data_IF_414991804055
#
_entry.id   IF_414991804055
#
_cell.length_a   1.000
_cell.length_b   1.000
_cell.length_c   1.000
_cell.angle_alpha   90.00
_cell.angle_beta   90.00
_cell.angle_gamma   90.00
#
_symmetry.space_group_name_H-M   'P 1'
#
loop_
_entity.id
_entity.type
_entity.pdbx_description
1 polymer ?
#
# COMPACT_ATOMS: atom_id res chain seq x y z
N UNK A 1 -3.90 21.45 -17.29
CA UNK A 1 -2.67 20.23 -17.85
C UNK A 1 -1.67 20.45 -17.26
N UNK A 2 -1.42 19.17 -16.09
CA UNK A 2 -1.07 19.14 -14.66
C UNK A 2 0.84 18.14 -15.38
N UNK A 3 1.85 18.93 -15.52
CA UNK A 3 3.02 18.22 -16.21
C UNK A 3 3.36 17.57 -14.70
N UNK A 4 3.46 16.61 -14.75
CA UNK A 4 4.58 16.26 -12.91
C UNK A 4 5.61 15.53 -13.70
N UNK A 5 6.75 16.55 -13.55
CA UNK A 5 7.79 16.18 -14.25
C UNK A 5 8.40 15.75 -12.48
N UNK A 6 8.92 14.25 -12.44
CA UNK A 6 9.95 13.94 -11.36
C UNK A 6 11.02 14.23 -11.98
N UNK A 7 11.62 15.83 -11.71
CA UNK A 7 13.17 15.81 -11.92
C UNK A 7 14.36 15.28 -10.68
N UNK A 8 14.19 13.72 -11.17
CA UNK A 8 15.53 13.46 -10.70
C UNK A 8 16.63 13.36 -11.31
N UNK A 9 17.95 13.91 -11.55
CA UNK A 9 19.13 14.02 -11.65
C UNK A 9 18.94 12.95 -13.11
N UNK A 10 18.87 13.81 -14.09
CA UNK A 10 18.48 13.09 -15.38
C UNK A 10 19.54 11.98 -15.62
N UNK A 11 19.82 10.56 -15.22
CA UNK A 11 20.57 9.57 -15.87
C UNK A 11 19.88 9.02 -17.00
N UNK A 12 20.24 9.46 -18.11
CA UNK A 12 19.80 9.45 -19.26
C UNK A 12 18.74 7.75 -19.53
N UNK A 13 19.62 6.70 -19.01
CA UNK A 13 18.94 5.33 -19.06
C UNK A 13 18.60 4.76 -18.24
N UNK A 14 18.02 5.56 -17.16
CA UNK A 14 17.17 5.77 -15.87
C UNK A 14 15.95 6.46 -15.45
N UNK A 15 15.23 7.06 -16.47
CA UNK A 15 14.40 8.56 -17.07
C UNK A 15 13.65 7.84 -17.54
N UNK A 16 12.32 7.98 -17.02
CA UNK A 16 11.36 7.64 -18.09
C UNK A 16 9.84 9.39 -17.46
N UNK A 17 9.55 9.07 -18.26
CA UNK A 17 8.10 10.03 -18.71
C UNK A 17 6.39 9.19 -18.90
N UNK A 18 5.66 9.43 -17.21
CA UNK A 18 5.29 8.77 -17.12
C UNK A 18 3.58 10.22 -16.98
N UNK A 19 2.12 10.06 -17.62
CA UNK A 19 1.30 10.84 -17.72
C UNK A 19 -0.18 10.30 -17.22
N UNK A 20 -0.33 11.76 -16.29
CA UNK A 20 -2.07 11.63 -15.52
C UNK A 20 -2.71 12.83 -16.47
N UNK A 21 -3.91 12.42 -16.39
CA UNK A 21 -4.88 13.20 -16.80
C UNK A 21 -5.64 12.74 -17.71
N UNK A 22 -6.64 13.53 -18.15
CA UNK A 22 -7.37 13.40 -19.09
C UNK A 22 -7.09 13.06 -20.57
N UNK A 23 -5.91 13.60 -21.00
CA UNK A 23 -5.14 13.26 -22.16
C UNK A 23 -3.93 12.11 -21.70
N UNK A 24 -3.92 11.22 -20.58
CA UNK A 24 -2.98 10.32 -20.17
C UNK A 24 -2.82 9.10 -21.25
N UNK A 25 -3.75 8.84 -22.53
CA UNK A 25 -3.39 8.32 -23.90
C UNK A 25 -2.65 8.44 -25.48
N UNK A 26 -2.53 10.22 -25.29
CA UNK A 26 -2.49 10.79 -26.36
C UNK A 26 -1.11 10.78 -26.58
N UNK A 27 -0.82 10.47 -27.79
CA UNK A 27 0.44 10.83 -28.33
C UNK A 27 1.30 11.86 -28.18
N UNK A 28 1.96 11.92 -27.48
CA UNK A 28 3.27 13.00 -27.76
C UNK A 28 4.16 13.12 -28.19
N UNK A 29 4.91 14.08 -28.36
CA UNK A 29 6.52 14.02 -28.86
C UNK A 29 7.50 13.60 -27.60
N UNK A 30 8.59 12.95 -28.36
CA UNK A 30 9.77 12.97 -27.53
C UNK A 30 10.26 13.84 -26.67
N UNK A 31 10.61 13.91 -25.27
CA UNK A 31 11.18 14.88 -24.41
C UNK A 31 12.78 14.35 -24.58
N UNK A 32 13.42 15.41 -25.19
CA UNK A 32 15.04 15.42 -25.61
C UNK A 32 15.37 15.98 -23.86
N UNK A 33 16.46 15.31 -24.24
CA UNK A 33 17.49 15.40 -22.76
C UNK A 33 18.73 16.48 -23.20
N UNK A 34 19.07 17.77 -22.54
CA UNK A 34 20.02 18.26 -22.81
C UNK A 34 21.42 18.15 -23.28
N UNK A 35 21.69 16.37 -23.21
CA UNK A 35 22.86 15.64 -24.07
C UNK A 35 22.22 14.96 -25.45
N UNK A 36 21.11 15.60 -25.65
CA UNK A 36 20.49 14.85 -27.03
C UNK A 36 19.43 12.90 -26.92
N UNK A 37 19.73 12.94 -25.73
CA UNK A 37 18.57 11.61 -25.23
C UNK A 37 16.97 11.65 -25.72
N UNK A 38 16.78 10.96 -25.88
CA UNK A 38 15.31 10.85 -25.91
C UNK A 38 15.05 10.10 -24.96
N UNK A 39 13.64 10.89 -24.28
CA UNK A 39 13.33 10.28 -22.73
C UNK A 39 12.42 9.39 -23.33
N UNK A 40 12.16 7.99 -23.14
CA UNK A 40 10.46 7.57 -23.42
C UNK A 40 9.64 8.08 -22.68
N UNK A 41 8.21 7.23 -22.92
CA UNK A 41 6.92 7.32 -22.61
C UNK A 41 6.46 6.21 -22.41
N UNK A 42 5.94 5.57 -20.92
CA UNK A 42 5.61 4.90 -20.26
C UNK A 42 4.32 4.75 -19.93
N UNK A 43 3.45 3.86 -20.44
CA UNK A 43 2.49 3.15 -19.17
C UNK A 43 2.63 3.25 -18.22
N UNK A 44 3.74 1.95 -17.50
CA UNK A 44 4.06 2.04 -16.33
C UNK A 44 5.38 2.06 -15.62
N UNK A 45 5.73 2.70 -14.30
CA UNK A 45 7.25 2.74 -14.02
C UNK A 45 7.32 2.40 -12.66
N UNK A 46 8.26 1.80 -12.25
CA UNK A 46 9.24 1.31 -10.64
C UNK A 46 9.53 2.79 -10.48
N UNK A 47 8.95 3.25 -9.31
CA UNK A 47 10.16 4.38 -8.25
C UNK A 47 9.78 3.69 -7.22
N UNK A 48 11.10 3.57 -5.97
CA UNK A 48 11.69 3.44 -5.07
C UNK A 48 10.01 1.97 -4.61
N UNK A 49 10.35 1.14 -5.28
CA UNK A 49 9.43 -0.40 -5.12
C UNK A 49 8.29 -0.42 -5.67
N UNK A 50 7.65 0.82 -6.16
CA UNK A 50 5.95 1.35 -5.93
C UNK A 50 6.02 1.51 -7.61
N UNK A 51 4.82 0.68 -8.04
CA UNK A 51 4.54 0.50 -9.66
C UNK A 51 3.32 1.75 -10.10
N UNK A 52 3.73 2.78 -10.78
CA UNK A 52 2.74 3.86 -10.97
C UNK A 52 2.46 3.22 -12.14
N UNK A 53 1.24 4.02 -12.72
CA UNK A 53 0.20 3.27 -13.82
C UNK A 53 -0.18 4.84 -14.44
N UNK A 54 -0.21 4.52 -15.92
CA UNK A 54 -0.48 5.99 -16.52
C UNK A 54 -2.07 5.94 -16.47
N UNK A 55 -2.51 7.11 -16.32
CA UNK A 55 -4.18 7.02 -16.19
C UNK A 55 -4.70 8.37 -16.01
N UNK A 56 -6.14 8.47 -16.40
CA UNK A 56 -6.69 9.70 -15.64
C UNK A 56 -6.16 10.37 -14.25
N UNK A 57 -6.26 9.18 -13.28
CA UNK A 57 -6.17 10.08 -12.04
C UNK A 57 -4.42 9.17 -12.19
N UNK A 58 -4.16 10.08 -10.70
CA UNK A 58 -2.78 8.73 -10.15
C UNK A 58 -3.11 7.65 -9.70
N UNK A 59 -2.46 6.54 -9.86
CA UNK A 59 -2.29 4.82 -9.46
C UNK A 59 -1.77 4.40 -9.27
N UNK A 60 -1.69 3.68 -8.64
CA UNK A 60 -0.18 2.81 -8.23
C UNK A 60 -1.02 1.05 -8.66
N UNK A 61 0.14 0.15 -9.13
CA UNK A 61 0.05 -0.94 -8.90
C UNK A 61 0.34 -2.00 -7.86
N UNK A 62 -0.39 -2.75 -7.74
CA UNK A 62 -0.27 -3.66 -6.41
C UNK A 62 -0.22 -5.25 -6.79
N UNK A 63 0.15 -5.27 -8.16
CA UNK A 63 0.08 -6.79 -8.38
C UNK A 63 1.29 -7.53 -8.02
N UNK A 64 2.41 -7.02 -8.66
CA UNK A 64 3.56 -7.27 -8.25
C UNK A 64 3.50 -7.67 -6.64
N UNK A 65 3.42 -6.33 -5.76
CA UNK A 65 3.19 -6.68 -4.18
C UNK A 65 2.35 -7.95 -3.84
N UNK A 66 1.33 -8.20 -4.57
CA UNK A 66 0.66 -9.45 -4.13
C UNK A 66 1.18 -10.81 -4.30
N UNK A 67 1.32 -11.00 -5.65
CA UNK A 67 2.24 -11.93 -6.04
C UNK A 67 3.87 -12.22 -5.03
N UNK A 68 4.28 -10.97 -4.65
CA UNK A 68 5.43 -11.16 -3.90
C UNK A 68 4.81 -11.96 -2.47
N UNK A 69 3.81 -11.42 -1.83
CA UNK A 69 3.71 -11.69 -1.06
C UNK A 69 3.34 -13.36 -0.46
N UNK A 70 2.65 -13.69 -1.71
CA UNK A 70 2.15 -15.35 -2.22
C UNK A 70 3.69 -16.23 -2.20
N UNK A 71 4.43 -15.24 -2.94
CA UNK A 71 5.56 -16.52 -3.54
C UNK A 71 6.55 -16.30 -2.37
N UNK A 72 6.74 -15.16 -1.08
CA UNK A 72 7.24 -15.54 0.31
C UNK A 72 6.65 -16.70 1.09
N UNK A 73 4.94 -16.26 1.02
CA UNK A 73 4.71 -17.27 2.16
C UNK A 73 4.57 -18.40 1.58
N UNK A 74 4.80 -19.05 0.52
CA UNK A 74 4.73 -20.13 0.02
C UNK A 74 6.04 -20.54 0.36
N UNK A 75 7.04 -19.85 0.22
CA UNK A 75 8.23 -20.55 0.24
C UNK A 75 8.79 -20.53 1.89
N UNK A 76 8.22 -19.75 3.00
CA UNK A 76 8.14 -20.28 4.25
C UNK A 76 7.44 -21.30 4.73
N UNK A 77 6.23 -21.39 4.11
CA UNK A 77 5.08 -22.43 4.12
C UNK A 77 5.49 -24.08 3.43
N UNK A 78 6.79 -24.10 2.50
CA UNK A 78 7.06 -25.31 2.01
C UNK A 78 8.16 -25.42 2.92
N UNK A 79 8.95 -24.55 3.42
CA UNK A 79 10.00 -25.14 4.57
C UNK A 79 9.61 -25.61 5.73
N UNK A 80 9.12 -24.65 6.21
CA UNK A 80 8.88 -25.06 7.34
C UNK A 80 7.05 -25.47 7.83
N UNK A 81 6.74 -25.55 7.29
CA UNK A 81 4.80 -25.79 7.27
C UNK A 81 4.52 -27.14 7.84
N UNK A 82 5.53 -27.96 7.52
CA UNK A 82 5.13 -29.26 8.08
C UNK A 82 5.68 -29.60 9.40
N UNK A 83 6.28 -28.51 9.63
CA UNK A 83 7.42 -29.12 11.26
C UNK A 83 6.68 -27.51 12.23
N UNK A 84 6.49 -26.67 11.91
CA UNK A 84 6.26 -25.78 12.71
C UNK A 84 4.63 -25.57 13.23
N UNK A 85 4.50 -24.93 13.73
CA UNK A 85 3.33 -24.81 14.64
C UNK A 85 2.24 -23.58 13.86
N UNK A 86 1.10 -23.50 13.70
CA UNK A 86 0.88 -22.34 12.71
C UNK A 86 1.00 -21.27 13.62
N UNK A 87 0.93 -21.35 14.88
CA UNK A 87 1.40 -19.72 15.35
C UNK A 87 2.70 -19.36 15.00
N UNK A 88 3.95 -19.84 14.60
CA UNK A 88 5.48 -20.03 14.33
C UNK A 88 4.92 -19.39 13.01
N UNK A 89 4.21 -19.94 11.96
CA UNK A 89 4.13 -19.24 9.89
C UNK A 89 3.67 -18.08 10.21
N UNK A 90 2.57 -18.02 11.19
CA UNK A 90 2.06 -16.15 11.25
C UNK A 90 2.75 -15.24 12.03
N UNK A 91 3.54 -15.70 12.79
CA UNK A 91 4.43 -15.31 13.15
C UNK A 91 5.76 -14.70 12.19
N UNK A 92 5.79 -15.66 11.59
CA UNK A 92 6.57 -15.44 10.17
C UNK A 92 6.21 -14.69 9.44
N UNK A 93 4.72 -14.73 8.92
CA UNK A 93 3.73 -14.15 8.17
C UNK A 93 4.13 -12.42 8.27
N UNK A 94 3.56 -12.28 9.55
CA UNK A 94 4.17 -10.57 10.19
C UNK A 94 5.31 -10.40 10.06
N UNK A 95 6.69 -11.04 10.41
CA UNK A 95 7.63 -10.62 10.58
C UNK A 95 8.35 -10.22 9.04
N UNK A 96 8.19 -11.11 8.22
CA UNK A 96 8.82 -11.13 6.93
C UNK A 96 8.21 -11.23 5.94
N UNK A 97 6.87 -11.11 5.50
CA UNK A 97 6.12 -11.13 4.27
C UNK A 97 5.08 -10.05 4.83
N UNK A 98 4.84 -9.34 5.75
CA UNK A 98 3.98 -8.55 5.55
C UNK A 98 4.52 -6.55 5.73
N UNK A 99 5.75 -6.83 6.00
CA UNK A 99 6.84 -5.52 6.04
C UNK A 99 6.87 -4.88 4.42
N UNK A 100 7.10 -6.32 3.72
CA UNK A 100 7.35 -6.28 2.33
C UNK A 100 5.73 -6.16 1.85
N UNK A 101 4.71 -6.23 1.98
CA UNK A 101 3.67 -6.41 1.46
C UNK A 101 3.37 -4.53 1.89
N UNK A 102 3.30 -4.83 3.12
CA UNK A 102 2.90 -2.71 3.28
C UNK A 102 3.50 -1.55 2.50
N UNK A 103 4.90 -2.12 2.01
CA UNK A 103 6.20 -0.95 2.23
C UNK A 103 5.43 0.22 0.83
N UNK A 104 4.85 0.96 1.42
CA UNK A 104 5.23 2.47 0.27
C UNK A 104 3.18 2.46 0.30
N UNK A 105 2.22 1.32 0.81
CA UNK A 105 0.97 1.56 0.74
C UNK A 105 0.36 2.81 1.52
N UNK A 106 1.04 3.11 2.45
CA UNK A 106 0.71 4.67 3.48
C UNK A 106 0.86 5.70 2.51
N UNK A 107 1.73 5.86 1.42
CA UNK A 107 1.87 7.12 1.00
C UNK A 107 0.70 6.76 -0.66
N UNK A 108 0.41 5.70 -1.06
CA UNK A 108 -0.42 5.33 -2.07
C UNK A 108 -2.14 5.26 -2.02
N UNK A 109 -2.62 5.82 -3.32
CA UNK A 109 -4.19 5.94 -3.44
C UNK A 109 -4.64 4.63 -3.47
N UNK A 110 -4.67 4.05 -1.97
CA UNK A 110 -5.36 2.36 -2.13
C UNK A 110 -6.99 2.77 -1.85
N UNK A 111 -7.72 2.51 -3.05
CA UNK A 111 -9.11 2.44 -2.63
C UNK A 111 -9.70 1.48 -2.13
N UNK A 112 -11.50 1.39 -1.85
CA UNK A 112 -11.74 0.18 -0.95
C UNK A 112 -11.87 -1.01 -1.83
N UNK A 113 -11.65 -0.93 -3.04
CA UNK A 113 -11.38 -2.23 -4.01
C UNK A 113 -10.27 -3.18 -3.56
N UNK A 114 -9.02 -1.98 -3.54
CA UNK A 114 -8.05 -2.33 -3.44
C UNK A 114 -7.43 -2.92 -1.76
N UNK A 115 -8.21 -2.52 -0.76
CA UNK A 115 -7.89 -2.86 0.49
C UNK A 115 -8.86 -4.16 0.11
N UNK A 116 -10.20 -4.42 -0.12
CA UNK A 116 -10.96 -5.49 0.02
C UNK A 116 -10.06 -6.59 -0.81
N UNK A 117 -9.49 -6.00 -1.72
CA UNK A 117 -8.61 -7.46 -2.60
C UNK A 117 -7.14 -7.56 -1.66
N UNK A 118 -6.46 -6.85 -0.85
CA UNK A 118 -5.44 -7.29 -0.10
C UNK A 118 -6.02 -8.59 1.14
N UNK A 119 -7.09 -8.09 1.61
CA UNK A 119 -7.97 -8.86 2.81
C UNK A 119 -8.09 -10.36 2.10
N UNK A 120 -8.55 -10.01 0.45
CA UNK A 120 -8.75 -11.64 0.11
C UNK A 120 -7.57 -12.35 0.14
N UNK A 121 -6.25 -11.65 -0.20
CA UNK A 121 -5.27 -12.27 -0.43
C UNK A 121 -4.43 -13.02 0.72
N UNK A 122 -4.99 -12.39 1.82
CA UNK A 122 -4.40 -13.17 3.44
C UNK A 122 -5.70 -13.76 4.05
N UNK A 123 -6.93 -13.92 3.49
CA UNK A 123 -7.89 -14.91 3.52
C UNK A 123 -7.56 -15.93 2.97
N UNK A 124 -6.42 -15.95 1.81
CA UNK A 124 -6.39 -17.29 0.89
C UNK A 124 -5.09 -17.60 2.09
N UNK A 125 -4.47 -16.85 2.43
CA UNK A 125 -2.95 -17.78 2.91
C UNK A 125 -3.24 -18.58 4.22
N UNK A 126 -4.52 -17.84 4.86
CA UNK A 126 -4.93 -18.37 6.12
C UNK A 126 -6.06 -19.45 5.89
N UNK A 127 -6.29 -19.37 4.81
CA UNK A 127 -7.55 -20.95 4.01
C UNK A 127 -6.32 -22.29 3.63
N UNK A 128 -5.33 -21.61 3.45
CA UNK A 128 -3.95 -22.55 2.73
C UNK A 128 -3.50 -22.88 4.13
N UNK A 129 -3.18 -22.59 5.29
CA UNK A 129 -2.84 -22.69 6.01
C UNK A 129 -3.48 -23.38 7.32
N UNK A 130 -4.43 -23.07 7.80
CA UNK A 130 -5.77 -24.00 8.24
C UNK A 130 -6.41 -24.97 7.37
N UNK A 131 -6.22 -24.89 6.53
CA UNK A 131 -6.66 -26.04 5.35
C UNK A 131 -8.51 -26.29 5.73
N UNK A 132 -8.91 -24.96 5.09
CA UNK A 132 -10.67 -24.67 5.31
C UNK A 132 -10.57 -24.07 4.34
N UNK A 133 -12.21 -23.87 3.97
CA UNK A 133 -12.45 -23.50 2.82
C UNK A 133 -13.80 -21.86 3.33
N UNK A 134 -13.83 -22.24 4.92
CA UNK A 134 -15.22 -21.13 5.31
C UNK A 134 -14.26 -19.46 5.95
N UNK A 135 -14.58 -18.96 5.16
CA UNK A 135 -14.38 -17.21 5.83
C UNK A 135 -14.49 -16.55 7.04
N UNK A 136 -15.43 -17.31 7.53
CA UNK A 136 -15.69 -17.47 9.08
C UNK A 136 -14.72 -17.82 10.39
N UNK A 137 -14.65 -19.27 9.70
CA UNK A 137 -13.26 -20.03 10.26
C UNK A 137 -12.30 -18.86 10.66
N UNK A 138 -11.89 -18.25 9.19
CA UNK A 138 -10.55 -17.44 8.72
C UNK A 138 -10.62 -16.47 9.75
N UNK A 139 -11.84 -16.02 10.02
CA UNK A 139 -11.42 -14.43 10.85
C UNK A 139 -11.77 -14.66 12.47
N UNK A 140 -12.26 -16.27 12.61
CA UNK A 140 -12.02 -16.34 13.86
C UNK A 140 -10.17 -17.07 14.34
N UNK A 141 -9.82 -17.74 13.51
CA UNK A 141 -8.32 -17.63 13.44
C UNK A 141 -7.24 -16.16 13.59
N UNK A 142 -7.87 -14.98 12.73
CA UNK A 142 -7.85 -13.58 12.64
C UNK A 142 -7.45 -13.06 14.25
N UNK A 143 -8.71 -13.49 14.72
CA UNK A 143 -8.85 -12.80 16.01
C UNK A 143 -8.07 -13.99 17.28
N UNK A 144 -8.04 -15.22 17.14
CA UNK A 144 -7.16 -16.12 18.02
C UNK A 144 -5.60 -15.27 18.08
N UNK A 145 -5.10 -15.07 16.75
CA UNK A 145 -3.93 -14.73 16.56
C UNK A 145 -3.54 -13.82 16.67
N UNK A 146 -4.70 -12.54 16.72
CA UNK A 146 -4.38 -10.93 17.11
C UNK A 146 -3.47 -10.47 15.36
N UNK A 147 -4.28 -11.20 14.67
CA UNK A 147 -4.05 -10.35 13.27
C UNK A 147 -4.93 -9.89 12.64
N UNK A 148 -5.18 -8.52 12.75
CA UNK A 148 -6.05 -7.42 12.22
C UNK A 148 -5.87 -7.88 10.62
N UNK A 149 -7.31 -7.19 10.22
CA UNK A 149 -7.20 -7.36 8.98
C UNK A 149 -6.51 -6.02 7.87
N UNK A 150 -5.94 -6.69 6.63
CA UNK A 150 -5.20 -5.62 6.09
C UNK A 150 -5.72 -4.03 6.01
N UNK A 151 -6.96 -3.88 5.37
CA UNK A 151 -7.33 -2.84 5.28
C UNK A 151 -7.70 -1.47 6.69
N UNK A 152 -7.64 -2.49 7.76
CA UNK A 152 -7.56 -1.35 9.12
C UNK A 152 -5.89 -1.12 9.51
N UNK A 153 -5.14 -2.44 8.99
CA UNK A 153 -3.56 -1.49 9.25
C UNK A 153 -3.14 -0.75 8.19
N UNK A 154 -3.49 -0.61 6.97
CA UNK A 154 -3.43 0.50 6.16
C UNK A 154 -4.02 1.44 6.70
N UNK A 155 -4.99 1.61 7.40
CA UNK A 155 -5.58 3.09 7.54
C UNK A 155 -5.33 3.39 8.89
N UNK A 156 -4.65 2.70 9.93
CA UNK A 156 -3.89 2.81 10.75
C UNK A 156 -2.19 3.28 10.96
N UNK A 157 -1.82 2.49 9.80
CA UNK A 157 -0.35 3.66 8.71
C UNK A 157 -0.25 4.20 8.06
N UNK A 158 -1.30 4.71 7.27
CA UNK A 158 -1.82 5.93 6.82
C UNK A 158 -1.91 7.30 7.27
N UNK A 159 -2.97 6.67 8.56
CA UNK A 159 -3.22 8.39 9.50
C UNK A 159 -1.73 8.36 10.12
N UNK A 160 -1.25 7.18 10.66
CA UNK A 160 0.63 7.97 11.27
C UNK A 160 0.96 8.25 10.40
N UNK A 161 1.11 7.77 9.07
CA UNK A 161 2.45 9.05 8.29
C UNK A 161 1.77 10.20 8.03
N UNK A 162 0.50 10.36 7.94
CA UNK A 162 -0.50 11.80 7.59
C UNK A 162 0.35 12.53 8.65
N UNK A 163 -0.03 11.89 10.05
CA UNK A 163 0.49 12.71 11.30
C UNK A 163 1.87 13.24 11.03
N UNK A 164 2.82 12.52 10.99
CA UNK A 164 4.26 12.62 10.92
C UNK A 164 4.55 13.64 9.36
N UNK A 165 3.66 13.65 8.49
CA UNK A 165 3.70 14.62 7.92
C UNK A 165 2.97 15.79 7.53
N UNK A 166 2.20 15.90 8.66
CA UNK A 166 1.71 17.62 9.35
C UNK A 166 2.72 17.81 10.25
N UNK A 167 3.54 17.42 10.45
CA UNK A 167 4.96 17.83 11.85
C UNK A 167 6.14 18.02 10.76
N UNK A 168 6.22 17.82 10.10
CA UNK A 168 7.33 18.42 8.86
C UNK A 168 7.17 19.82 8.55
N UNK A 169 8.61 19.82 9.05
CA UNK A 169 9.05 21.57 8.41
C UNK A 169 9.45 21.68 7.13
N UNK A 170 9.51 20.37 6.14
CA UNK A 170 10.06 20.41 4.84
C UNK A 170 9.16 21.61 4.29
N UNK A 171 9.74 22.35 3.45
CA UNK A 171 8.58 23.35 2.27
C UNK A 171 7.72 22.71 1.51
N UNK A 172 8.15 22.00 0.78
CA UNK A 172 7.48 20.98 -0.12
C UNK A 172 6.07 20.38 0.66
N UNK A 173 6.66 19.80 2.22
CA UNK A 173 5.08 19.50 2.65
C UNK A 173 4.25 20.08 3.12
N UNK A 174 4.84 21.51 3.65
CA UNK A 174 3.78 22.96 3.72
C UNK A 174 2.88 23.16 2.68
N UNK A 175 3.13 22.97 1.36
CA UNK A 175 2.55 23.23 0.49
C UNK A 175 1.48 22.25 0.06
N UNK A 176 1.22 21.25 0.65
CA UNK A 176 -0.01 19.93 1.05
C UNK A 176 -0.48 19.61 2.22
N UNK A 177 -0.16 20.54 3.26
CA UNK A 177 -0.49 20.18 4.85
C UNK A 177 -2.07 20.16 4.43
N UNK A 178 -2.81 21.30 4.00
CA UNK A 178 -4.07 21.27 4.34
C UNK A 178 -5.11 19.92 3.88
N UNK A 179 -4.40 20.05 2.55
CA UNK A 179 -5.04 18.73 1.58
C UNK A 179 -4.87 17.33 2.73
N UNK A 180 -3.24 17.13 3.44
CA UNK A 180 -2.40 16.19 4.45
C UNK A 180 -4.18 15.84 4.97
N UNK A 181 -4.70 17.04 5.92
CA UNK A 181 -5.49 17.12 7.08
C UNK A 181 -6.42 16.71 6.36
N UNK A 182 -7.00 17.11 5.39
CA UNK A 182 -8.50 17.36 4.99
C UNK A 182 -8.42 15.37 4.82
N UNK A 183 -7.47 14.49 4.15
CA UNK A 183 -7.49 13.48 4.00
C UNK A 183 -7.33 12.19 5.25
N UNK A 184 -6.47 13.24 6.44
CA UNK A 184 -6.49 12.39 7.68
C UNK A 184 -8.13 12.12 8.55
N UNK A 185 -8.66 13.51 7.90
CA UNK A 185 -10.44 13.70 8.56
C UNK A 185 -11.37 12.81 8.05
N UNK A 186 -10.97 12.40 6.70
CA UNK A 186 -11.63 11.60 6.13
C UNK A 186 -11.69 9.87 6.95
N UNK A 187 -10.19 9.91 7.04
CA UNK A 187 -9.93 8.46 7.72
C UNK A 187 -10.85 8.15 8.79
N UNK A 188 -10.34 9.12 9.77
CA UNK A 188 -11.01 9.22 10.96
C UNK A 188 -12.52 8.89 11.15
N UNK A 189 -13.26 9.99 10.44
CA UNK A 189 -14.81 9.88 9.94
C UNK A 189 -15.10 8.71 9.69
N UNK A 190 -14.66 7.82 9.21
CA UNK A 190 -15.01 6.16 8.63
C UNK A 190 -15.08 5.68 10.04
N UNK A 191 -14.31 5.99 11.21
CA UNK A 191 -14.27 4.82 12.56
C UNK A 191 -14.88 5.63 13.78
N UNK A 192 -15.57 6.68 13.31
CA UNK A 192 -16.36 7.25 14.23
C UNK A 192 -15.63 8.78 15.16
N UNK A 193 -16.61 9.75 15.12
CA UNK A 193 -16.44 11.02 15.53
C UNK A 193 -15.33 11.51 16.82
N UNK A 194 -14.57 10.35 17.54
CA UNK A 194 -14.11 10.37 18.68
C UNK A 194 -12.66 9.90 18.48
N UNK A 195 -12.56 9.80 17.46
CA UNK A 195 -11.30 9.09 16.76
C UNK A 195 -10.50 10.76 16.34
N UNK A 196 -8.72 10.93 17.32
CA UNK A 196 -8.46 11.92 17.26
C UNK A 196 -7.05 11.84 17.15
N UNK A 197 -6.36 10.64 16.88
CA UNK A 197 -5.62 10.16 16.25
C UNK A 197 -5.16 8.78 16.03
N UNK A 198 -3.96 8.43 15.40
CA UNK A 198 -3.40 7.48 14.96
C UNK A 198 -3.75 5.82 16.09
N UNK A 199 -3.26 6.73 17.39
CA UNK A 199 -2.93 5.71 18.15
C UNK A 199 -4.69 5.58 18.60
N UNK A 200 -5.38 6.37 18.85
CA UNK A 200 -7.18 6.12 19.14
C UNK A 200 -7.52 5.66 18.34
N UNK A 201 -7.50 5.62 16.41
CA UNK A 201 -8.09 4.93 15.46
C UNK A 201 -7.93 3.37 16.01
N UNK A 202 -6.42 3.04 16.42
CA UNK A 202 -5.53 1.65 16.65
C UNK A 202 -6.48 0.90 17.76
N UNK A 203 -6.31 2.04 18.90
CA UNK A 203 -7.82 1.57 19.90
C UNK A 203 -8.85 1.16 19.72
N UNK A 204 -9.30 1.83 19.12
CA UNK A 204 -10.87 1.45 18.25
C UNK A 204 -10.85 0.56 17.40
N UNK A 205 -10.07 0.28 16.41
CA UNK A 205 -10.09 -0.94 15.66
C UNK A 205 -9.87 -2.17 16.18
N UNK A 206 -9.00 -1.92 17.03
CA UNK A 206 -8.76 -3.31 18.19
C UNK A 206 -9.61 -3.79 18.55
N UNK A 207 -10.53 -2.82 19.59
CA UNK A 207 -11.73 -3.09 20.60
C UNK A 207 -12.65 -3.27 19.34
N UNK A 208 -13.03 -2.83 18.21
CA UNK A 208 -14.16 -3.40 17.56
C UNK A 208 -14.04 -4.53 16.56
N UNK A 209 -12.65 -5.41 16.47
CA UNK A 209 -12.37 -6.48 15.82
C UNK A 209 -12.05 -7.03 16.76
N UNK A 210 -11.51 -7.75 17.71
CA UNK A 210 -11.08 -8.58 18.86
C UNK A 210 -12.06 -8.39 19.99
N UNK A 211 -12.99 -7.39 20.44
CA UNK A 211 -14.08 -7.39 21.64
C UNK A 211 -15.28 -7.95 20.92
#
# INVERSE_FOLDING_TARGET
MKLLVLICRLIQKKSVCIRFGNDYDAKCENIVSLQGGIIAWVKCCRYLGVFFVSGRFFKCCFDHAKCSLFSSFNSIFGKVGRFASEEVVISLLKAKCLPCFLYGLEVCPVIMRDKRSFDFYITRLFMKLFRTGSAAIVEQCQKHFDFLPIRYVIDIRTASFIERYLESTNQICMLFKQRAASNLQIIFSNYGNTVCSSNSLKTIINTSFFG
#
